data_IF_785869506698
#
_entry.id   IF_785869506698
#
_cell.length_a   1.000
_cell.length_b   1.000
_cell.length_c   1.000
_cell.angle_alpha   90.00
_cell.angle_beta   90.00
_cell.angle_gamma   90.00
#
_symmetry.space_group_name_H-M   'P 1'
#
loop_
_entity.id
_entity.type
_entity.pdbx_description
1 polymer ?
#
# COMPACT_ATOMS: atom_id res chain seq x y z
N UNK A 1 -8.00 48.45 -25.39
CA UNK A 1 -7.30 49.49 -25.20
C UNK A 1 -5.55 49.09 -24.73
N UNK A 2 -5.68 48.64 -23.14
CA UNK A 2 -3.99 48.49 -22.27
C UNK A 2 -3.20 47.51 -23.53
N UNK A 3 -3.56 46.74 -23.90
CA UNK A 3 -2.99 45.69 -24.82
C UNK A 3 -2.49 46.58 -25.96
N UNK A 4 -3.32 47.15 -27.20
CA UNK A 4 -3.09 47.68 -27.55
C UNK A 4 -2.06 49.07 -27.66
N UNK A 5 -2.06 49.65 -26.38
CA UNK A 5 -1.23 50.83 -26.07
C UNK A 5 0.11 50.12 -26.11
N UNK A 6 0.13 49.02 -25.13
CA UNK A 6 1.57 47.84 -25.16
C UNK A 6 2.19 47.96 -25.94
N UNK A 7 1.23 47.33 -27.76
CA UNK A 7 1.45 47.04 -28.99
C UNK A 7 2.59 48.39 -29.58
N UNK A 8 1.50 49.12 -29.83
CA UNK A 8 1.98 50.48 -30.18
C UNK A 8 3.61 51.17 -29.59
N UNK A 9 3.72 50.65 -28.47
CA UNK A 9 4.71 51.24 -27.58
C UNK A 9 5.94 49.87 -27.84
N UNK A 10 5.55 48.89 -28.85
CA UNK A 10 7.07 47.85 -28.97
C UNK A 10 7.43 46.93 -27.32
N UNK A 11 5.96 46.96 -26.58
CA UNK A 11 6.21 46.51 -25.42
C UNK A 11 6.07 45.02 -25.66
N UNK A 12 6.40 43.98 -24.95
CA UNK A 12 6.32 42.80 -25.14
C UNK A 12 5.09 41.97 -23.93
N UNK A 13 5.14 42.49 -23.04
CA UNK A 13 4.55 42.43 -21.81
C UNK A 13 2.69 42.58 -22.26
N UNK A 14 1.75 41.75 -21.86
CA UNK A 14 0.57 42.00 -22.04
C UNK A 14 0.04 41.75 -20.50
N UNK A 15 -1.31 42.12 -20.85
CA UNK A 15 -2.31 42.20 -19.76
C UNK A 15 -3.39 41.14 -19.93
N UNK A 16 -3.78 40.04 -19.34
CA UNK A 16 -4.34 38.78 -18.83
C UNK A 16 -5.54 38.94 -17.70
N UNK A 17 -6.90 39.28 -18.38
CA UNK A 17 -7.72 39.73 -16.50
C UNK A 17 -7.62 37.88 -16.14
N UNK A 18 -7.84 36.82 -16.94
CA UNK A 18 -8.61 35.33 -16.54
C UNK A 18 -7.39 35.50 -14.89
N UNK A 19 -7.88 34.93 -14.87
CA UNK A 19 -7.66 34.14 -13.44
C UNK A 19 -6.21 32.84 -13.79
N UNK A 20 -5.29 32.91 -13.28
CA UNK A 20 -3.91 32.12 -13.22
C UNK A 20 -4.09 30.60 -13.89
N UNK A 21 -5.46 30.33 -13.32
CA UNK A 21 -5.74 28.50 -13.66
C UNK A 21 -6.27 28.98 -15.55
N UNK A 22 -7.06 29.74 -15.38
CA UNK A 22 -7.27 30.11 -16.54
C UNK A 22 -6.65 30.24 -17.93
N UNK A 23 -5.34 30.84 -17.86
CA UNK A 23 -4.41 30.97 -18.51
C UNK A 23 -3.65 30.64 -18.59
N UNK A 24 -3.60 28.74 -17.80
CA UNK A 24 -2.91 27.98 -17.67
C UNK A 24 -1.28 27.82 -17.03
N UNK A 25 -1.58 28.86 -16.20
CA UNK A 25 -0.10 29.43 -15.47
C UNK A 25 0.01 28.83 -13.96
N UNK A 26 0.70 27.99 -13.81
CA UNK A 26 1.07 27.08 -12.65
C UNK A 26 1.54 27.25 -11.44
N UNK A 27 0.98 28.52 -10.74
CA UNK A 27 1.60 29.12 -9.91
C UNK A 27 0.48 30.28 -9.20
N UNK A 28 0.76 30.22 -7.81
CA UNK A 28 -0.13 30.43 -6.97
C UNK A 28 0.01 32.21 -7.09
N UNK A 29 -1.79 32.52 -6.98
CA UNK A 29 -1.51 34.37 -7.55
C UNK A 29 -0.90 34.94 -5.59
N UNK A 30 -0.45 35.74 -6.18
CA UNK A 30 0.15 37.14 -5.16
C UNK A 30 -1.61 37.51 -4.75
N UNK A 31 -1.64 37.69 -3.70
CA UNK A 31 -2.60 38.57 -2.95
C UNK A 31 -2.71 40.37 -3.04
N UNK A 32 -3.47 41.07 -3.04
CA UNK A 32 -3.60 42.61 -3.27
C UNK A 32 -3.35 42.78 -1.85
N UNK A 33 -1.96 43.51 -1.84
CA UNK A 33 -1.52 44.62 -0.41
C UNK A 33 -2.36 45.39 -0.24
N UNK A 34 -3.00 46.38 -0.71
CA UNK A 34 -3.69 47.61 -0.98
C UNK A 34 -2.71 48.92 -0.93
N UNK A 35 -2.91 49.95 -0.42
CA UNK A 35 -2.32 50.79 -0.39
C UNK A 35 -1.72 51.24 0.77
N UNK A 36 -2.58 51.47 1.96
CA UNK A 36 -1.41 51.56 3.18
C UNK A 36 -0.41 50.31 3.51
N UNK A 37 -0.73 49.24 3.25
CA UNK A 37 0.50 48.30 3.56
C UNK A 37 1.24 48.47 2.82
N UNK A 38 1.01 48.37 1.37
CA UNK A 38 2.05 49.07 0.56
C UNK A 38 3.10 49.82 0.72
N UNK A 39 2.77 51.28 1.21
CA UNK A 39 3.29 52.43 2.10
C UNK A 39 4.35 51.76 3.27
N UNK A 40 3.52 50.98 3.93
CA UNK A 40 4.57 50.62 5.21
C UNK A 40 5.76 49.71 4.90
N UNK A 41 5.33 48.86 3.87
CA UNK A 41 6.43 48.02 3.14
C UNK A 41 7.78 49.00 2.24
N UNK A 42 7.07 49.44 1.31
CA UNK A 42 7.93 50.80 1.00
C UNK A 42 9.14 51.04 2.14
N UNK A 43 8.42 51.64 3.19
CA UNK A 43 9.11 52.18 4.15
C UNK A 43 9.78 51.15 5.39
N UNK A 44 9.97 49.91 4.90
CA UNK A 44 10.76 48.84 5.47
C UNK A 44 9.94 48.21 6.95
N UNK A 45 8.30 48.14 7.14
CA UNK A 45 7.27 47.88 7.92
C UNK A 45 7.11 46.51 7.37
N UNK A 46 7.42 45.48 8.08
CA UNK A 46 7.07 44.30 7.29
C UNK A 46 5.33 44.21 7.87
N UNK A 47 4.61 44.06 6.75
CA UNK A 47 2.87 43.26 6.72
C UNK A 47 2.36 41.94 6.29
N UNK A 48 1.65 41.59 6.96
CA UNK A 48 1.03 40.42 7.03
C UNK A 48 0.52 40.25 5.31
N UNK A 49 0.10 40.58 5.00
CA UNK A 49 -0.24 40.48 3.51
C UNK A 49 1.44 40.60 2.42
N UNK A 50 2.17 41.26 3.02
CA UNK A 50 3.65 41.48 2.20
C UNK A 50 4.44 39.72 2.63
N UNK A 51 3.85 39.45 3.99
CA UNK A 51 4.88 38.27 4.31
C UNK A 51 4.08 37.14 3.70
N UNK A 52 2.77 37.30 3.30
CA UNK A 52 2.16 36.20 2.77
C UNK A 52 2.80 36.24 1.14
N UNK A 53 2.82 37.30 0.53
CA UNK A 53 3.49 37.33 -0.61
C UNK A 53 4.80 37.28 -0.86
N UNK A 54 5.83 37.48 0.17
CA UNK A 54 6.99 36.85 0.05
C UNK A 54 6.76 35.21 -0.12
N UNK A 55 6.21 34.80 1.26
CA UNK A 55 5.81 33.12 0.86
C UNK A 55 5.43 33.09 -0.03
N UNK A 56 4.36 33.44 -0.93
CA UNK A 56 4.00 32.78 -2.06
C UNK A 56 5.13 32.64 -3.25
N UNK A 57 5.55 34.27 -3.22
CA UNK A 57 6.52 33.59 -4.51
C UNK A 57 7.66 33.26 -4.07
N UNK A 58 8.38 32.23 -2.93
CA UNK A 58 8.79 31.75 -2.36
C UNK A 58 8.53 30.08 -2.80
N UNK A 59 7.72 29.91 -2.58
CA UNK A 59 6.93 28.64 -2.72
C UNK A 59 6.75 28.66 -4.57
N UNK A 60 6.21 29.46 -5.43
CA UNK A 60 6.50 29.64 -6.81
C UNK A 60 7.82 28.91 -6.82
N UNK A 61 8.91 29.59 -7.01
CA UNK A 61 9.68 29.46 -6.92
C UNK A 61 10.58 27.91 -6.98
N UNK A 62 10.08 27.39 -5.92
CA UNK A 62 10.50 26.41 -5.66
C UNK A 62 9.53 25.00 -6.40
N UNK A 63 8.39 25.55 -6.47
CA UNK A 63 7.53 24.65 -7.74
C UNK A 63 8.42 24.35 -8.95
N UNK A 64 9.07 26.00 -9.38
CA UNK A 64 9.95 26.11 -10.77
C UNK A 64 11.23 24.85 -10.29
N UNK A 65 11.50 24.68 -9.39
CA UNK A 65 12.54 24.30 -9.57
C UNK A 65 12.83 22.74 -9.18
N UNK A 66 11.23 22.13 -8.77
CA UNK A 66 11.31 20.78 -8.78
C UNK A 66 10.77 20.49 -10.03
N UNK A 67 10.09 21.45 -10.53
CA UNK A 67 9.80 21.17 -12.50
C UNK A 67 10.86 20.52 -12.98
N UNK A 68 11.74 21.54 -12.76
CA UNK A 68 12.97 21.54 -14.17
C UNK A 68 13.71 20.22 -13.12
N UNK A 69 13.99 20.32 -11.96
CA UNK A 69 14.71 18.73 -11.40
C UNK A 69 13.54 17.53 -12.00
N UNK A 70 12.53 17.39 -12.14
CA UNK A 70 11.54 16.33 -12.50
C UNK A 70 11.73 16.06 -13.76
N UNK A 71 11.77 17.36 -14.78
CA UNK A 71 11.93 16.86 -15.93
C UNK A 71 13.55 16.58 -16.68
N UNK A 72 14.32 17.27 -15.97
CA UNK A 72 16.03 16.03 -16.13
C UNK A 72 16.38 14.80 -15.44
N UNK A 73 15.22 14.49 -14.27
CA UNK A 73 15.04 13.44 -14.02
C UNK A 73 14.19 12.23 -15.36
N UNK A 74 13.57 13.14 -15.62
CA UNK A 74 12.78 11.82 -16.88
C UNK A 74 14.08 12.17 -17.97
N UNK A 75 14.32 12.92 -18.77
CA UNK A 75 15.67 12.94 -19.59
C UNK A 75 16.54 11.72 -18.79
N UNK A 76 17.45 11.89 -18.17
CA UNK A 76 17.84 10.75 -17.24
C UNK A 76 17.71 9.75 -17.33
N UNK A 77 16.37 9.25 -16.52
CA UNK A 77 15.99 7.90 -16.73
C UNK A 77 16.04 7.45 -18.50
N UNK A 78 15.25 8.41 -19.25
CA UNK A 78 15.51 8.28 -20.47
C UNK A 78 16.70 7.68 -21.28
N UNK A 79 17.63 8.64 -20.56
CA UNK A 79 19.26 7.96 -20.84
C UNK A 79 19.58 6.71 -20.80
N UNK A 80 19.68 6.69 -19.56
CA UNK A 80 19.96 5.42 -18.61
C UNK A 80 19.23 4.11 -19.56
N UNK A 81 18.04 4.34 -20.06
CA UNK A 81 17.35 3.17 -20.20
C UNK A 81 17.87 2.87 -21.68
N UNK A 82 18.04 3.61 -22.54
CA UNK A 82 18.66 3.97 -23.92
C UNK A 82 20.04 3.08 -23.53
N UNK A 83 21.19 3.93 -22.75
CA UNK A 83 22.07 3.14 -22.72
C UNK A 83 22.32 1.87 -22.45
N UNK A 84 21.21 1.21 -21.62
CA UNK A 84 21.23 -0.12 -21.34
C UNK A 84 20.77 -1.24 -22.44
N UNK A 85 20.21 -0.57 -23.17
CA UNK A 85 18.95 -1.19 -24.25
C UNK A 85 20.25 -1.40 -25.42
N UNK A 86 21.43 -0.31 -25.64
CA UNK A 86 22.16 -0.40 -26.30
C UNK A 86 23.91 -1.54 -26.05
N UNK A 87 23.71 -1.61 -24.70
CA UNK A 87 24.72 -2.76 -24.01
C UNK A 87 24.14 -4.15 -24.08
N UNK A 88 23.25 -4.31 -24.20
CA UNK A 88 22.52 -5.77 -25.08
C UNK A 88 22.51 -5.88 -26.15
N UNK A 89 23.83 -6.40 -26.24
CA UNK A 89 24.38 -7.05 -27.70
C UNK A 89 23.60 -9.03 -27.59
N UNK A 90 22.42 -9.13 -27.53
CA UNK A 90 21.97 -9.87 -28.38
C UNK A 90 21.13 -10.12 -29.63
N UNK A 91 20.96 -11.18 -30.59
CA UNK A 91 20.56 -10.13 -32.02
C UNK A 91 18.92 -10.40 -31.86
N UNK A 92 18.03 -9.83 -32.96
CA UNK A 92 16.62 -9.68 -32.83
C UNK A 92 15.72 -10.76 -32.70
N UNK A 93 15.41 -11.30 -31.71
CA UNK A 93 14.16 -12.07 -31.16
C UNK A 93 12.90 -10.91 -31.98
N UNK A 94 11.92 -11.54 -32.09
CA UNK A 94 10.78 -10.16 -32.37
C UNK A 94 10.22 -10.03 -30.80
N UNK A 95 10.58 -8.63 -30.71
CA UNK A 95 9.89 -7.82 -29.43
C UNK A 95 9.37 -7.98 -28.85
N UNK A 96 9.15 -8.39 -27.90
CA UNK A 96 7.93 -7.90 -26.76
C UNK A 96 8.43 -6.93 -25.95
N UNK A 97 7.53 -5.68 -26.28
CA UNK A 97 7.60 -4.39 -25.78
C UNK A 97 8.18 -4.09 -24.57
N UNK A 98 9.71 -3.54 -24.35
CA UNK A 98 10.23 -3.52 -22.99
C UNK A 98 9.25 -2.91 -22.19
N UNK A 99 9.32 -3.61 -20.58
CA UNK A 99 8.21 -3.25 -19.53
C UNK A 99 8.76 -1.73 -19.48
N UNK A 100 9.67 -1.32 -19.39
CA UNK A 100 9.97 0.74 -19.25
C UNK A 100 9.07 1.45 -20.32
N UNK A 101 9.04 0.59 -21.56
CA UNK A 101 8.71 1.80 -22.98
C UNK A 101 6.92 1.10 -22.33
N UNK A 102 6.40 0.83 -21.82
CA UNK A 102 5.19 0.29 -21.41
C UNK A 102 4.58 1.25 -20.25
N UNK A 103 5.54 1.39 -19.33
CA UNK A 103 5.41 2.24 -18.35
C UNK A 103 5.02 3.54 -18.73
N UNK A 104 6.14 4.31 -18.97
CA UNK A 104 6.14 5.41 -19.99
C UNK A 104 4.59 5.34 -20.88
N UNK A 105 4.15 4.65 -21.23
CA UNK A 105 2.89 4.72 -22.23
C UNK A 105 2.08 4.86 -21.38
N UNK A 106 1.99 3.73 -20.35
CA UNK A 106 0.97 4.37 -18.99
C UNK A 106 0.60 5.64 -18.69
N UNK A 107 1.99 6.58 -18.43
CA UNK A 107 2.10 7.94 -17.78
C UNK A 107 1.49 8.53 -19.10
N UNK A 108 1.40 8.13 -20.45
CA UNK A 108 0.72 9.29 -21.53
C UNK A 108 -0.67 9.18 -21.86
N UNK A 109 -0.95 7.83 -21.17
CA UNK A 109 -2.38 7.16 -21.03
C UNK A 109 -3.03 7.96 -20.31
N UNK A 110 -2.63 8.16 -18.55
CA UNK A 110 -3.11 8.85 -17.88
C UNK A 110 -3.33 10.15 -17.67
N UNK A 111 -1.66 11.07 -18.32
CA UNK A 111 -1.82 12.38 -18.68
C UNK A 111 -2.95 12.52 -19.91
N UNK A 112 -3.43 11.77 -20.76
CA UNK A 112 -4.61 11.94 -21.78
C UNK A 112 -5.63 11.91 -20.99
N UNK A 113 -5.88 11.16 -19.89
CA UNK A 113 -7.60 10.83 -19.17
C UNK A 113 -7.61 11.94 -18.26
N UNK A 114 -6.19 12.77 -17.74
CA UNK A 114 -6.49 13.73 -16.77
C UNK A 114 -7.22 15.09 -17.34
N UNK A 115 -7.39 15.19 -18.40
CA UNK A 115 -7.38 16.67 -19.46
C UNK A 115 -9.08 16.76 -19.08
N UNK A 116 -9.70 16.32 -18.82
CA UNK A 116 -10.72 16.63 -18.54
C UNK A 116 -11.15 17.43 -17.05
N UNK A 117 -9.78 17.18 -15.79
CA UNK A 117 -9.76 17.72 -14.53
C UNK A 117 -9.16 19.15 -14.42
N UNK A 118 -9.28 19.60 -13.73
CA UNK A 118 -8.48 21.11 -12.97
C UNK A 118 -7.22 20.98 -13.33
N UNK A 119 -6.66 21.94 -14.01
CA UNK A 119 -4.93 22.19 -14.29
C UNK A 119 -4.39 21.46 -12.68
N UNK A 120 -4.39 21.97 -11.36
CA UNK A 120 -3.91 22.32 -10.53
C UNK A 120 -4.04 20.28 -10.39
N UNK A 121 -4.85 19.70 -10.02
CA UNK A 121 -5.34 18.05 -9.81
C UNK A 121 -4.22 17.55 -11.04
N UNK A 122 -4.04 17.62 -12.49
CA UNK A 122 -3.82 17.20 -13.46
C UNK A 122 -1.97 17.47 -12.71
N UNK A 123 -1.78 18.38 -12.74
CA UNK A 123 -0.20 18.06 -12.25
C UNK A 123 0.24 17.65 -10.70
N UNK A 124 -0.63 17.61 -9.81
CA UNK A 124 -0.39 17.08 -8.71
C UNK A 124 -0.54 15.45 -9.25
N UNK A 125 -1.83 14.80 -9.78
CA UNK A 125 -2.02 13.57 -10.37
C UNK A 125 -0.62 13.23 -10.85
N UNK A 126 -0.22 13.88 -11.91
CA UNK A 126 1.12 13.26 -12.89
C UNK A 126 2.29 13.38 -12.11
N UNK A 127 2.39 14.45 -11.24
CA UNK A 127 3.64 13.98 -10.12
C UNK A 127 3.81 12.48 -9.43
N UNK A 128 2.57 12.71 -8.94
CA UNK A 128 2.11 10.95 -7.91
C UNK A 128 2.38 10.00 -8.72
N UNK A 129 1.71 9.92 -9.96
CA UNK A 129 1.76 8.80 -11.06
C UNK A 129 3.23 8.65 -11.63
N UNK A 130 4.22 9.69 -11.80
CA UNK A 130 5.38 9.77 -11.93
C UNK A 130 6.12 9.26 -11.24
N UNK A 131 6.54 9.47 -9.82
CA UNK A 131 6.93 8.86 -8.77
C UNK A 131 6.33 7.61 -9.01
N UNK A 132 4.91 7.17 -8.73
CA UNK A 132 4.58 5.89 -8.87
C UNK A 132 5.57 4.90 -9.86
N UNK A 133 5.60 5.42 -10.86
CA UNK A 133 6.48 4.52 -12.53
C UNK A 133 7.94 4.60 -11.95
N UNK A 134 8.47 5.55 -11.60
CA UNK A 134 9.64 6.05 -11.05
C UNK A 134 10.18 4.91 -10.06
N UNK A 135 9.39 4.22 -8.83
CA UNK A 135 9.01 3.66 -8.42
C UNK A 135 9.24 2.23 -8.65
N UNK A 136 8.41 1.94 -9.53
CA UNK A 136 7.78 0.47 -10.41
C UNK A 136 9.52 0.13 -11.38
N UNK A 137 9.98 1.45 -11.78
CA UNK A 137 11.69 1.26 -12.61
C UNK A 137 12.38 0.92 -11.84
N UNK A 138 12.54 1.36 -11.03
CA UNK A 138 13.58 0.98 -9.70
C UNK A 138 13.43 -0.31 -9.74
N UNK A 139 12.60 -0.65 -8.65
CA UNK A 139 12.13 -2.28 -8.23
C UNK A 139 12.06 -3.35 -9.59
N UNK A 140 12.00 -3.06 -10.70
CA UNK A 140 12.26 -4.04 -12.10
C UNK A 140 13.73 -3.70 -12.12
N UNK A 141 14.30 -2.66 -12.23
CA UNK A 141 15.97 -2.63 -12.40
C UNK A 141 16.69 -3.73 -11.34
N UNK A 142 16.51 -3.20 -10.31
CA UNK A 142 16.72 -4.07 -8.96
C UNK A 142 16.98 -5.73 -9.37
N UNK A 143 15.75 -5.70 -9.71
CA UNK A 143 14.92 -7.19 -9.88
C UNK A 143 15.82 -8.20 -11.36
N UNK A 144 16.49 -6.93 -12.02
CA UNK A 144 16.81 -7.44 -13.43
C UNK A 144 15.88 -8.02 -14.15
N UNK A 145 14.28 -7.52 -14.04
CA UNK A 145 13.25 -7.85 -14.57
C UNK A 145 12.62 -6.66 -16.30
N UNK A 146 12.78 -7.38 -17.42
CA UNK A 146 13.08 -6.38 -18.53
C UNK A 146 11.89 -6.74 -19.38
N UNK A 147 11.37 -7.74 -19.22
CA UNK A 147 10.18 -8.61 -20.28
C UNK A 147 8.81 -8.73 -19.20
N UNK A 148 8.30 -8.73 -20.09
CA UNK A 148 6.60 -9.29 -19.32
C UNK A 148 6.70 -11.08 -18.85
N UNK A 149 6.87 -11.73 -19.30
CA UNK A 149 7.69 -12.93 -19.46
C UNK A 149 8.01 -13.26 -17.59
N UNK A 150 9.22 -12.41 -18.19
CA UNK A 150 10.15 -12.48 -16.13
C UNK A 150 9.12 -11.61 -15.24
N UNK A 151 8.79 -10.90 -15.53
CA UNK A 151 7.34 -10.34 -14.16
C UNK A 151 6.23 -11.07 -13.86
N UNK A 152 5.94 -12.03 -15.39
CA UNK A 152 4.93 -12.62 -14.69
C UNK A 152 5.41 -14.26 -14.04
N UNK A 153 6.97 -13.97 -14.33
CA UNK A 153 8.28 -15.65 -13.68
C UNK A 153 7.60 -15.18 -12.56
N UNK A 154 8.46 -13.65 -11.74
CA UNK A 154 8.88 -13.23 -10.95
C UNK A 154 7.51 -13.25 -10.21
N UNK A 155 6.79 -12.66 -10.24
CA UNK A 155 4.87 -12.55 -9.54
C UNK A 155 4.75 -14.08 -8.91
N UNK A 156 4.92 -15.00 -10.13
CA UNK A 156 5.03 -16.35 -9.98
C UNK A 156 5.75 -17.24 -8.33
N UNK A 157 7.07 -16.75 -8.95
CA UNK A 157 8.22 -17.16 -7.80
C UNK A 157 7.76 -16.57 -6.40
N UNK A 158 7.16 -15.44 -6.55
CA UNK A 158 7.12 -14.49 -4.88
C UNK A 158 5.93 -15.30 -4.36
N UNK A 159 4.75 -15.66 -5.14
CA UNK A 159 3.96 -16.16 -4.74
C UNK A 159 3.67 -17.15 -4.24
N UNK A 160 4.49 -18.01 -5.00
CA UNK A 160 5.36 -19.71 -5.13
C UNK A 160 5.72 -19.54 -2.74
N UNK A 161 6.40 -19.04 -3.01
CA UNK A 161 7.32 -18.70 -1.70
C UNK A 161 6.27 -18.19 -0.46
N UNK A 162 5.43 -17.22 -0.93
CA UNK A 162 4.37 -16.77 0.35
C UNK A 162 3.28 -18.00 0.20
N UNK A 163 3.72 -18.91 -0.10
CA UNK A 163 2.50 -20.00 -0.11
C UNK A 163 3.13 -21.30 0.86
N UNK A 164 4.09 -21.28 0.27
CA UNK A 164 5.35 -22.33 1.10
C UNK A 164 5.28 -21.34 2.47
N UNK A 165 5.77 -20.40 2.82
CA UNK A 165 5.48 -19.81 4.01
C UNK A 165 4.16 -20.54 4.89
N UNK A 166 2.95 -19.77 4.22
CA UNK A 166 1.79 -20.00 4.99
C UNK A 166 1.76 -21.39 4.84
N UNK A 167 1.89 -22.50 4.02
CA UNK A 167 1.68 -23.57 5.01
C UNK A 167 2.39 -24.43 5.73
N UNK A 168 3.66 -23.47 5.46
CA UNK A 168 4.49 -24.20 6.92
C UNK A 168 3.99 -23.62 8.20
N UNK A 169 3.53 -22.33 8.54
CA UNK A 169 2.86 -22.07 9.22
C UNK A 169 1.56 -22.36 10.03
N UNK A 170 0.82 -22.93 8.86
CA UNK A 170 -0.63 -23.19 9.39
C UNK A 170 -0.67 -24.65 10.50
N UNK A 171 0.64 -25.54 10.56
CA UNK A 171 0.51 -26.91 11.68
C UNK A 171 1.06 -26.37 12.75
N UNK A 172 1.73 -25.41 12.84
CA UNK A 172 2.09 -24.28 14.03
C UNK A 172 1.31 -23.79 14.75
N UNK A 173 0.58 -23.43 14.01
CA UNK A 173 -0.43 -22.25 14.31
C UNK A 173 -1.59 -23.44 14.91
N UNK A 174 -1.94 -24.55 14.39
CA UNK A 174 -2.77 -25.48 14.96
C UNK A 174 -2.04 -25.60 16.57
N UNK A 175 -1.24 -26.05 16.36
CA UNK A 175 -0.59 -26.58 17.58
C UNK A 175 -0.33 -25.42 18.63
N UNK A 176 0.17 -24.16 18.41
CA UNK A 176 -0.09 -23.03 19.20
C UNK A 176 -1.66 -23.27 19.72
N UNK A 177 -2.86 -23.28 19.10
CA UNK A 177 -4.05 -23.07 19.56
C UNK A 177 -4.03 -24.27 20.47
N UNK A 178 -3.93 -25.32 20.23
CA UNK A 178 -4.24 -26.78 20.71
C UNK A 178 -3.69 -26.59 22.29
N UNK A 179 -2.24 -25.90 22.63
CA UNK A 179 -0.89 -25.46 23.21
C UNK A 179 -2.08 -24.56 24.46
N UNK A 180 -3.07 -23.62 23.79
CA UNK A 180 -3.27 -22.20 24.42
C UNK A 180 -4.39 -23.12 24.93
N UNK A 181 -5.34 -23.66 24.23
CA UNK A 181 -6.34 -24.90 25.20
C UNK A 181 -6.29 -26.13 25.82
N UNK A 182 -4.79 -26.56 25.97
CA UNK A 182 -4.53 -27.75 26.69
C UNK A 182 -4.01 -26.72 28.26
N UNK A 183 -3.07 -25.50 28.32
CA UNK A 183 -3.07 -24.99 29.25
C UNK A 183 -3.98 -23.85 30.23
N UNK A 184 -5.15 -23.96 28.83
CA UNK A 184 -6.75 -23.34 29.41
C UNK A 184 -6.91 -24.34 30.56
N UNK A 185 -7.27 -25.72 29.95
CA UNK A 185 -7.85 -26.64 30.44
C UNK A 185 -7.27 -27.12 31.62
N UNK A 186 -5.98 -27.30 31.72
CA UNK A 186 -5.45 -27.70 32.78
C UNK A 186 -5.70 -26.47 34.56
N UNK A 187 -5.32 -25.25 33.60
CA UNK A 187 -5.35 -24.25 34.59
C UNK A 187 -6.85 -24.01 35.25
N UNK A 188 -8.08 -24.26 34.24
CA UNK A 188 -9.33 -24.74 34.89
C UNK A 188 -9.80 -25.67 35.74
N UNK A 189 -8.83 -27.09 35.33
CA UNK A 189 -9.30 -28.57 36.25
C UNK A 189 -8.03 -28.56 37.80
N UNK A 190 -6.95 -27.70 37.53
CA UNK A 190 -6.39 -27.54 38.78
C UNK A 190 -7.37 -26.52 39.73
N UNK A 191 -7.47 -25.79 39.23
CA UNK A 191 -8.48 -24.53 40.07
C UNK A 191 -9.59 -25.37 40.55
N UNK A 192 -10.59 -26.16 40.00
CA UNK A 192 -11.46 -26.78 40.69
C UNK A 192 -11.57 -27.96 40.77
N UNK A 193 -10.47 -28.43 41.03
CA UNK A 193 -10.06 -29.90 42.21
C UNK A 193 -10.39 -29.90 43.35
N UNK A 194 -9.95 -29.06 44.08
CA UNK A 194 -10.19 -29.05 45.76
C UNK A 194 -11.97 -28.86 45.69
N UNK A 195 -12.57 -28.30 44.93
CA UNK A 195 -13.67 -28.35 45.23
C UNK A 195 -14.52 -29.71 44.75
N UNK A 196 -13.94 -30.40 43.42
CA UNK A 196 -14.66 -31.73 43.43
C UNK A 196 -14.35 -33.08 44.25
N UNK A 197 -12.88 -32.83 44.60
CA UNK A 197 -12.41 -33.41 45.54
C UNK A 197 -13.21 -33.43 47.04
N UNK A 198 -13.05 -32.08 47.32
CA UNK A 198 -14.62 -32.15 48.99
C UNK A 198 -15.94 -32.80 48.65
N UNK A 199 -16.42 -32.20 47.24
CA UNK A 199 -17.44 -33.17 46.80
C UNK A 199 -17.57 -34.59 47.47
N UNK A 200 -16.64 -35.08 46.57
CA UNK A 200 -16.17 -36.66 46.70
C UNK A 200 -15.85 -37.01 48.27
N UNK A 201 -15.59 -36.32 49.00
CA UNK A 201 -15.40 -36.80 50.56
C UNK A 201 -16.60 -36.86 51.86
N UNK A 202 -17.76 -35.97 50.64
CA UNK A 202 -18.59 -36.19 51.89
C UNK A 202 -19.54 -37.49 51.45
N UNK A 203 -19.55 -38.05 52.68
CA UNK A 203 -20.31 -39.62 52.74
C UNK A 203 -21.77 -39.57 52.56
N UNK A 204 -22.25 -38.08 53.00
CA UNK A 204 -24.15 -38.20 53.33
C UNK A 204 -24.25 -37.45 51.90
N UNK A 205 -25.44 -38.21 51.42
CA UNK A 205 -25.73 -37.94 50.17
C UNK A 205 -26.19 -36.68 50.15
N UNK A 206 -27.57 -36.11 50.73
CA UNK A 206 -28.11 -34.90 51.02
C UNK A 206 -27.21 -34.03 50.83
N UNK A 207 -26.29 -34.01 52.45
CA UNK A 207 -25.03 -32.44 52.09
C UNK A 207 -24.23 -33.06 51.12
N UNK A 208 -24.20 -33.54 50.11
CA UNK A 208 -23.43 -34.01 48.75
C UNK A 208 -23.52 -32.78 48.18
N UNK A 209 -25.73 -33.46 47.57
CA UNK A 209 -26.15 -33.08 46.82
C UNK A 209 -26.39 -31.73 46.67
N UNK A 210 -26.50 -30.80 48.40
CA UNK A 210 -26.70 -29.65 48.33
C UNK A 210 -25.16 -29.03 48.37
N UNK A 211 -24.32 -29.40 48.19
CA UNK A 211 -22.67 -28.83 48.27
C UNK A 211 -22.43 -28.81 46.60
N UNK A 212 -22.91 -29.58 45.74
CA UNK A 212 -22.97 -29.88 44.43
C UNK A 212 -24.24 -29.07 43.45
N UNK A 213 -25.02 -28.68 44.58
CA UNK A 213 -25.65 -27.29 43.70
C UNK A 213 -24.92 -26.00 44.09
N UNK A 214 -24.96 -25.59 45.33
CA UNK A 214 -23.90 -24.96 45.57
C UNK A 214 -22.69 -24.36 44.62
N UNK A 215 -21.78 -25.47 44.02
CA UNK A 215 -21.29 -25.69 43.42
C UNK A 215 -21.14 -26.19 41.63
N UNK A 216 -22.29 -26.18 41.36
CA UNK A 216 -22.11 -26.15 40.13
C UNK A 216 -21.61 -26.17 38.93
N UNK A 217 -21.76 -24.47 38.83
CA UNK A 217 -20.54 -24.36 37.78
C UNK A 217 -19.20 -24.80 37.96
N UNK A 218 -18.57 -24.53 38.92
CA UNK A 218 -17.45 -24.91 39.19
C UNK A 218 -17.27 -26.50 38.80
N UNK A 219 -18.24 -27.03 39.25
CA UNK A 219 -18.31 -29.42 39.16
C UNK A 219 -18.18 -29.03 37.40
N UNK A 220 -18.52 -28.29 36.76
CA UNK A 220 -19.40 -28.26 35.20
C UNK A 220 -17.63 -27.91 34.71
N UNK A 221 -17.37 -27.00 34.82
CA UNK A 221 -16.36 -26.92 34.29
C UNK A 221 -15.23 -27.74 34.50
N UNK A 222 -14.80 -28.38 36.10
CA UNK A 222 -14.32 -29.84 36.30
C UNK A 222 -14.46 -30.74 35.80
N UNK A 223 -15.35 -31.22 35.56
CA UNK A 223 -15.94 -32.04 34.23
C UNK A 223 -15.66 -31.63 32.92
N UNK A 224 -15.67 -30.33 31.92
CA UNK A 224 -15.53 -30.28 30.92
C UNK A 224 -13.74 -30.37 30.89
N UNK A 225 -13.00 -29.65 31.80
CA UNK A 225 -11.62 -29.47 31.80
C UNK A 225 -11.18 -31.50 31.68
N UNK A 226 -11.33 -32.00 32.64
CA UNK A 226 -11.26 -33.54 32.69
C UNK A 226 -11.19 -34.08 31.78
N UNK A 227 -12.88 -34.12 31.11
CA UNK A 227 -13.08 -34.91 29.34
C UNK A 227 -12.38 -34.54 28.41
N UNK A 228 -11.96 -32.85 28.36
CA UNK A 228 -10.86 -32.15 27.48
C UNK A 228 -9.32 -33.08 27.45
N UNK A 229 -8.94 -33.07 28.71
CA UNK A 229 -7.79 -33.37 29.29
C UNK A 229 -7.29 -34.86 28.84
N UNK A 230 -8.50 -35.56 28.81
CA UNK A 230 -8.27 -37.06 29.07
C UNK A 230 -8.35 -37.63 27.35
N UNK A 231 -9.45 -36.51 26.80
CA UNK A 231 -9.52 -36.76 25.31
C UNK A 231 -7.71 -36.43 24.52
N UNK A 232 -7.60 -35.84 25.01
CA UNK A 232 -5.50 -35.14 24.44
C UNK A 232 -4.45 -35.66 25.12
N UNK A 233 -5.07 -36.26 26.18
CA UNK A 233 -3.58 -36.72 27.45
C UNK A 233 -3.84 -37.78 27.76
N UNK A 234 -3.65 -39.16 26.82
CA UNK A 234 -3.71 -40.61 26.79
C UNK A 234 -3.21 -40.48 28.67
N UNK A 235 -1.78 -40.10 28.68
CA UNK A 235 -1.27 -40.87 30.35
C UNK A 235 -1.79 -39.34 31.02
N UNK A 236 -2.81 -38.71 31.28
CA UNK A 236 -2.97 -37.57 32.32
C UNK A 236 -1.93 -36.78 32.96
N UNK A 237 -0.62 -37.04 32.34
CA UNK A 237 0.51 -36.05 32.41
C UNK A 237 0.74 -34.55 32.42
N UNK A 238 -0.02 -33.95 33.36
CA UNK A 238 -0.13 -32.41 33.21
C UNK A 238 1.29 -31.97 33.36
N UNK A 239 1.52 -31.20 32.18
CA UNK A 239 3.21 -30.59 32.41
C UNK A 239 3.20 -28.89 31.49
N UNK A 240 2.09 -28.42 32.73
CA UNK A 240 1.63 -26.88 31.93
C UNK A 240 2.71 -26.02 32.01
N UNK A 241 4.12 -26.18 32.92
CA UNK A 241 5.19 -25.11 32.51
C UNK A 241 5.95 -25.74 31.29
N UNK A 242 5.89 -26.47 30.42
CA UNK A 242 6.71 -26.99 29.61
C UNK A 242 6.12 -26.81 28.32
N UNK A 243 4.57 -27.10 28.41
CA UNK A 243 3.99 -26.20 27.22
C UNK A 243 3.50 -24.73 27.23
N UNK A 244 3.90 -24.21 28.46
CA UNK A 244 4.16 -22.47 28.37
C UNK A 244 5.17 -22.71 27.50
N UNK A 245 6.63 -22.85 28.27
CA UNK A 245 7.80 -22.80 27.16
C UNK A 245 7.63 -23.35 25.77
N UNK A 246 7.40 -24.16 25.61
CA UNK A 246 6.84 -24.78 23.83
C UNK A 246 5.77 -23.67 23.20
N UNK A 247 5.07 -23.18 23.55
CA UNK A 247 4.16 -21.98 23.60
C UNK A 247 4.56 -20.99 23.05
N UNK A 248 5.76 -20.71 24.21
CA UNK A 248 6.43 -19.10 23.96
C UNK A 248 7.51 -19.36 22.78
N UNK A 249 7.82 -20.85 22.39
CA UNK A 249 9.30 -20.93 21.06
C UNK A 249 8.31 -20.52 20.26
N UNK A 250 7.25 -21.81 19.60
CA UNK A 250 6.31 -21.39 18.58
C UNK A 250 5.64 -20.61 18.11
N UNK A 251 5.50 -19.23 19.29
CA UNK A 251 4.89 -18.28 18.89
C UNK A 251 6.05 -17.19 18.77
N UNK A 252 7.00 -17.12 18.99
CA UNK A 252 8.67 -16.78 18.71
C UNK A 252 8.49 -17.40 16.86
N UNK A 253 8.35 -18.08 16.98
CA UNK A 253 8.78 -18.29 15.34
C UNK A 253 8.08 -18.27 14.45
N UNK A 254 6.53 -18.49 15.24
CA UNK A 254 5.52 -18.34 14.02
C UNK A 254 5.20 -16.59 13.57
N UNK A 255 6.19 -15.65 14.76
CA UNK A 255 5.94 -14.03 14.66
C UNK A 255 7.10 -13.70 13.56
N UNK A 256 8.41 -14.27 13.51
CA UNK A 256 9.62 -14.15 12.80
C UNK A 256 9.09 -14.78 11.12
N UNK A 257 8.35 -15.68 11.12
CA UNK A 257 7.62 -16.57 9.41
C UNK A 257 6.64 -15.41 9.73
N UNK A 258 5.80 -14.67 10.22
CA UNK A 258 4.70 -14.03 9.67
C UNK A 258 5.55 -12.30 9.28
N UNK A 259 6.59 -12.13 9.78
CA UNK A 259 7.31 -10.88 9.71
C UNK A 259 7.83 -11.43 7.71
N UNK A 260 8.14 -12.61 7.87
CA UNK A 260 8.78 -12.73 6.44
C UNK A 260 7.64 -12.90 5.10
N UNK A 261 6.45 -13.19 5.58
CA UNK A 261 5.27 -13.59 4.92
C UNK A 261 5.07 -12.26 4.60
N UNK A 262 4.30 -11.02 5.32
CA UNK A 262 4.38 -10.02 5.44
C UNK A 262 4.98 -8.85 4.23
N UNK A 263 6.39 -8.91 4.58
CA UNK A 263 7.29 -8.73 2.95
C UNK A 263 7.24 -9.40 2.05
N UNK A 264 6.91 -10.04 1.71
CA UNK A 264 6.69 -11.24 0.61
C UNK A 264 5.32 -10.95 -0.14
N UNK A 265 4.35 -10.54 0.81
CA UNK A 265 3.19 -9.87 0.40
C UNK A 265 3.46 -8.41 -0.29
N UNK A 266 4.21 -7.52 0.52
CA UNK A 266 4.04 -6.10 0.05
C UNK A 266 5.35 -6.60 -1.05
N UNK A 267 6.07 -7.24 -1.46
CA UNK A 267 6.63 -7.70 -2.36
C UNK A 267 5.75 -8.18 -3.36
N UNK A 268 4.87 -8.74 -3.43
CA UNK A 268 4.00 -9.08 -4.42
C UNK A 268 2.65 -8.04 -4.95
N UNK A 269 2.32 -7.34 -3.76
CA UNK A 269 1.73 -6.24 -3.96
C UNK A 269 2.43 -5.35 -5.37
N UNK A 270 3.58 -4.55 -4.99
CA UNK A 270 4.40 -3.95 -5.69
C UNK A 270 4.31 -4.37 -7.21
N UNK A 271 5.15 -5.75 -7.24
CA UNK A 271 5.02 -6.74 -8.57
C UNK A 271 3.94 -6.04 -9.17
N UNK A 272 2.43 -6.38 -8.71
CA UNK A 272 1.05 -6.54 -8.91
C UNK A 272 0.79 -5.24 -9.75
N UNK A 273 0.82 -4.27 -8.95
CA UNK A 273 0.81 -2.45 -9.66
C UNK A 273 1.82 -2.60 -10.81
N UNK A 274 2.88 -2.91 -11.29
CA UNK A 274 3.62 -3.01 -12.42
C UNK A 274 3.07 -3.74 -13.60
N UNK A 275 2.14 -4.69 -12.80
CA UNK A 275 1.38 -5.57 -14.38
C UNK A 275 0.53 -5.29 -14.25
N UNK A 276 -0.66 -4.25 -13.48
CA UNK A 276 -1.89 -3.47 -13.92
C UNK A 276 -1.59 -2.61 -15.01
N UNK A 277 -0.34 -1.38 -14.44
CA UNK A 277 0.43 -0.43 -15.33
C UNK A 277 0.77 -0.79 -16.54
N UNK A 278 1.33 -2.18 -16.91
CA UNK A 278 1.84 -2.50 -18.19
C UNK A 278 0.04 -3.19 -19.26
N UNK A 279 -0.44 -3.98 -17.93
CA UNK A 279 -1.56 -4.40 -18.62
C UNK A 279 -2.31 -3.28 -19.41
N UNK A 280 -2.69 -2.07 -18.99
CA UNK A 280 -3.17 -0.60 -19.02
C UNK A 280 -2.64 -0.42 -19.96
N UNK A 281 -1.44 -0.28 -20.36
CA UNK A 281 -0.65 0.13 -21.67
C UNK A 281 -0.99 -0.87 -22.73
N UNK A 282 -1.22 -2.20 -22.71
CA UNK A 282 -1.35 -2.93 -23.83
C UNK A 282 -2.57 -2.92 -24.00
N UNK A 283 -3.56 -2.65 -23.01
CA UNK A 283 -5.30 -2.64 -23.57
C UNK A 283 -5.47 -1.47 -24.54
N UNK A 284 -4.52 -0.54 -24.00
CA UNK A 284 -4.67 0.83 -24.92
C UNK A 284 -4.07 0.18 -26.64
N UNK A 285 -3.39 -0.70 -26.56
CA UNK A 285 -2.55 -0.77 -28.10
C UNK A 285 -4.05 -1.29 -29.02
N UNK A 286 -4.75 -2.48 -27.89
CA UNK A 286 -5.69 -3.60 -28.44
C UNK A 286 -6.61 -2.76 -29.45
N UNK A 287 -7.07 -3.30 -31.11
CA UNK A 287 -8.00 -2.24 -31.75
C UNK A 287 -9.35 -2.21 -30.69
N UNK A 288 -9.83 -1.04 -30.18
CA UNK A 288 -11.40 -1.21 -30.21
C UNK A 288 -11.67 -2.16 -31.42
N UNK A 289 -12.57 -3.02 -30.83
CA UNK A 289 -13.83 -3.84 -31.47
C UNK A 289 -14.44 -2.70 -31.54
N UNK A 290 -14.70 -2.06 -32.65
CA UNK A 290 -16.24 -1.11 -32.48
C UNK A 290 -17.43 -2.41 -32.99
N UNK A 291 -17.85 -2.20 -31.48
CA UNK A 291 -19.34 -2.53 -31.60
C UNK A 291 -20.41 -1.97 -32.49
N UNK A 292 -20.26 -2.71 -33.73
CA UNK A 292 -21.80 -1.92 -35.03
C UNK A 292 -22.90 -2.56 -33.73
N UNK A 293 -23.44 -1.10 -33.32
CA UNK A 293 -24.90 -1.50 -33.62
C UNK A 293 -25.66 -1.92 -34.36
N UNK A 294 -26.17 -3.12 -34.27
CA UNK A 294 -27.18 -3.43 -35.23
C UNK A 294 -28.16 -2.68 -34.67
N UNK A 295 -28.73 -1.81 -35.76
CA UNK A 295 -30.28 -1.39 -35.67
C UNK A 295 -30.93 -1.97 -35.99
N UNK A 296 -31.54 -3.04 -35.53
CA UNK A 296 -32.99 -3.90 -36.08
C UNK A 296 -33.97 -2.27 -36.56
N UNK A 297 -34.32 -2.33 -37.93
CA UNK A 297 -35.00 -2.14 -37.94
C UNK A 297 -36.15 -2.82 -38.85
N UNK A 298 -37.18 -3.58 -37.78
CA UNK A 298 -38.26 -3.92 -37.74
C UNK A 298 -39.21 -2.81 -38.12
N UNK A 299 -39.79 -3.09 -39.26
CA UNK A 299 -41.31 -2.72 -40.17
C UNK A 299 -42.09 -3.12 -39.67
#
# INVERSE_FOLDING_TARGET
LANEFLERNNRPERIDHRSYERQGIDQIPTVHIGVAASQMEKKGIATERGELNRSIKAANRLLCDIKAQIGKLKEWLLDVFKAKESLRTEPPQPKSPNLSTLLFRYLDIQKAKSGKYSQSWQQQHTADELKAISKAVNLLSEKGIYTLEELDAALSAVHDKASEIRSAMKPREARIKRLQKLIEQAQNFQKTQPIHDECKQIRWKGKQEKFAEAHRADLAVWDAANRYLRANLPDMKLTPKAWQTELAALTTENEAEYAKLKAQREEVAELQKVRRYVDTALKADAPQKTKTKHHDIDR
#
